data_IF_467924377617
#
_entry.id   IF_467924377617
#
_cell.length_a   1.000
_cell.length_b   1.000
_cell.length_c   1.000
_cell.angle_alpha   90.00
_cell.angle_beta   90.00
_cell.angle_gamma   90.00
#
_symmetry.space_group_name_H-M   'P 1'
#
loop_
_entity.id
_entity.type
_entity.pdbx_description
1 polymer ?
#
# COMPACT_ATOMS: atom_id res chain seq x y z
N UNK A 1 -2.31 -19.84 55.03
CA UNK A 1 -3.43 -19.68 53.32
C UNK A 1 -3.50 -18.58 52.84
N UNK A 2 -3.82 -17.90 52.89
CA UNK A 2 -4.10 -16.51 52.26
C UNK A 2 -3.00 -16.31 51.11
N UNK A 3 -1.92 -16.43 51.34
CA UNK A 3 -0.59 -15.45 50.70
C UNK A 3 -0.29 -16.80 49.10
N UNK A 4 -1.21 -17.89 49.85
CA UNK A 4 -0.94 -19.02 48.32
C UNK A 4 -2.05 -19.15 47.11
N UNK A 5 -3.30 -18.24 48.18
CA UNK A 5 -4.30 -17.93 47.38
C UNK A 5 -4.47 -16.99 45.99
N UNK A 6 -3.22 -15.73 47.08
CA UNK A 6 -3.13 -14.77 46.26
C UNK A 6 -2.58 -15.04 44.93
N UNK A 7 -1.02 -15.47 45.37
CA UNK A 7 0.01 -16.00 44.25
C UNK A 7 -0.91 -16.67 42.99
N UNK A 8 -1.88 -17.76 43.34
CA UNK A 8 -2.36 -18.44 42.20
C UNK A 8 -3.15 -17.61 41.93
N UNK A 9 -4.20 -16.71 41.85
CA UNK A 9 -4.90 -15.60 41.41
C UNK A 9 -4.10 -15.11 40.29
N UNK A 10 -3.16 -14.25 41.02
CA UNK A 10 -1.98 -13.54 40.41
C UNK A 10 -1.10 -14.25 39.14
N UNK A 11 -0.98 -15.51 38.96
CA UNK A 11 -0.03 -16.21 38.49
C UNK A 11 -1.49 -16.33 36.99
N UNK A 12 -2.46 -16.71 37.61
CA UNK A 12 -3.55 -16.99 36.48
C UNK A 12 -4.16 -15.74 35.53
N UNK A 13 -4.11 -14.93 36.15
CA UNK A 13 -3.96 -13.65 35.55
C UNK A 13 -3.20 -13.15 34.73
N UNK A 14 -2.13 -13.18 34.81
CA UNK A 14 -0.76 -13.17 34.14
C UNK A 14 -0.60 -14.16 33.07
N UNK A 15 -0.89 -15.47 33.42
CA UNK A 15 -0.84 -16.47 32.33
C UNK A 15 -2.43 -16.12 31.16
N UNK A 16 -3.11 -15.55 31.55
CA UNK A 16 -4.62 -15.68 30.77
C UNK A 16 -4.30 -13.82 29.74
N UNK A 17 -3.28 -13.11 30.69
CA UNK A 17 -2.52 -11.61 29.89
C UNK A 17 -1.48 -12.24 28.68
N UNK A 18 -1.02 -13.18 29.16
CA UNK A 18 -0.12 -13.28 28.17
C UNK A 18 -0.37 -14.17 27.03
N UNK A 19 -1.50 -15.43 27.02
CA UNK A 19 -2.27 -15.85 26.39
C UNK A 19 -3.33 -14.99 25.30
N UNK A 20 -3.69 -13.90 26.03
CA UNK A 20 -4.77 -12.77 25.20
C UNK A 20 -3.26 -12.26 24.15
N UNK A 21 -2.59 -11.53 24.95
CA UNK A 21 -1.60 -10.94 23.91
C UNK A 21 -1.00 -11.75 22.58
N UNK A 22 -0.45 -12.95 22.98
CA UNK A 22 0.19 -14.10 22.03
C UNK A 22 -1.55 -14.15 20.94
N UNK A 23 -2.16 -14.41 21.37
CA UNK A 23 -3.38 -14.26 20.55
C UNK A 23 -3.74 -13.06 19.47
N UNK A 24 -3.42 -11.86 20.26
CA UNK A 24 -3.74 -10.79 19.63
C UNK A 24 -2.48 -10.56 18.33
N UNK A 25 -1.29 -10.82 18.85
CA UNK A 25 -0.16 -10.78 17.24
C UNK A 25 0.26 -12.04 16.87
N UNK A 26 -0.88 -13.10 16.99
CA UNK A 26 -0.71 -14.06 15.91
C UNK A 26 -2.15 -13.66 14.74
N UNK A 27 -3.46 -13.52 15.43
CA UNK A 27 -4.49 -13.38 14.61
C UNK A 27 -4.66 -12.18 13.76
N UNK A 28 -4.11 -10.70 14.22
CA UNK A 28 -3.82 -9.61 13.19
C UNK A 28 -2.75 -9.59 12.93
N UNK A 29 -1.98 -10.58 11.99
CA UNK A 29 -0.78 -10.52 11.00
C UNK A 29 -1.08 -10.14 9.70
N UNK A 30 -0.83 -9.51 9.39
CA UNK A 30 -1.22 -8.73 7.79
C UNK A 30 -0.52 -9.97 7.06
N UNK A 31 -1.73 -10.36 6.07
CA UNK A 31 -1.62 -11.67 5.23
C UNK A 31 -2.03 -10.86 4.11
N UNK A 32 -2.99 -10.34 3.67
CA UNK A 32 -3.42 -9.66 2.28
C UNK A 32 -3.13 -8.41 2.89
N UNK A 33 -2.91 -7.47 0.90
CA UNK A 33 -3.01 -6.22 0.80
C UNK A 33 -3.46 -6.58 -0.66
N UNK A 34 -4.74 -4.84 0.07
CA UNK A 34 -5.62 -4.90 -1.40
C UNK A 34 -5.02 -3.40 -1.82
N UNK A 35 -5.09 -3.09 -2.80
CA UNK A 35 -5.59 -1.95 -3.70
C UNK A 35 -6.41 -1.49 -4.17
N UNK A 36 -6.91 -0.95 -4.13
CA UNK A 36 -8.80 -0.19 -4.52
C UNK A 36 -8.11 1.43 -5.23
N UNK A 37 -8.36 1.10 -6.35
CA UNK A 37 -8.25 2.18 -7.13
C UNK A 37 -9.19 2.06 -8.58
N UNK A 38 -9.85 3.34 -9.26
CA UNK A 38 -10.48 3.26 -10.36
C UNK A 38 -9.26 3.29 -11.48
N UNK A 39 -9.26 2.37 -12.08
CA UNK A 39 -8.23 2.47 -13.31
C UNK A 39 -8.69 2.82 -14.38
N UNK A 40 -8.04 3.92 -15.25
CA UNK A 40 -8.75 4.07 -16.44
C UNK A 40 -7.49 3.57 -17.91
N UNK A 41 -6.25 3.41 -17.56
CA UNK A 41 -5.34 2.40 -18.70
C UNK A 41 -5.07 1.29 -17.99
N UNK A 42 -4.62 0.46 -18.75
CA UNK A 42 -3.97 -0.53 -18.99
C UNK A 42 -2.38 -1.08 -18.57
N UNK A 43 -1.85 0.19 -19.26
CA UNK A 43 -0.68 0.52 -18.16
C UNK A 43 -0.72 0.16 -16.41
N UNK A 44 -1.48 1.17 -15.85
CA UNK A 44 -1.99 1.30 -14.43
C UNK A 44 -2.39 -0.04 -13.80
N UNK A 45 -3.38 -0.43 -14.77
CA UNK A 45 -3.67 -1.89 -14.28
C UNK A 45 -2.68 -3.16 -14.11
N UNK A 46 -1.62 -3.12 -15.36
CA UNK A 46 -0.16 -4.04 -14.91
C UNK A 46 0.49 -3.82 -14.07
N UNK A 47 0.51 -2.45 -13.79
CA UNK A 47 1.12 -2.00 -12.50
C UNK A 47 1.08 -2.63 -11.55
N UNK A 48 -0.45 -2.38 -11.02
CA UNK A 48 -1.22 -2.83 -9.57
C UNK A 48 -0.61 -3.98 -9.16
N UNK A 49 -0.63 -4.80 -9.89
CA UNK A 49 -0.14 -6.43 -8.97
C UNK A 49 1.45 -6.19 -8.69
N UNK A 50 2.35 -5.82 -9.33
CA UNK A 50 3.77 -5.50 -8.84
C UNK A 50 3.46 -4.48 -7.47
N UNK A 51 2.62 -3.35 -7.38
CA UNK A 51 2.78 -2.52 -6.66
C UNK A 51 1.98 -3.14 -5.40
N UNK A 52 1.08 -4.33 -5.71
CA UNK A 52 0.48 -4.56 -4.48
C UNK A 52 1.48 -5.99 -3.82
N UNK A 53 2.12 -6.33 -4.44
CA UNK A 53 3.16 -7.22 -3.99
C UNK A 53 4.29 -6.81 -3.42
N UNK A 54 4.62 -5.40 -3.58
CA UNK A 54 6.02 -4.26 -2.72
C UNK A 54 5.15 -4.11 -1.54
N UNK A 55 3.77 -3.96 -1.42
CA UNK A 55 3.31 -3.32 -0.48
C UNK A 55 3.14 -4.52 0.65
N UNK A 56 2.58 -5.95 0.00
CA UNK A 56 2.53 -6.88 1.01
C UNK A 56 3.87 -7.41 1.36
N UNK A 57 5.45 -7.26 0.46
CA UNK A 57 6.50 -7.31 1.21
C UNK A 57 6.91 -6.61 2.29
N UNK A 58 6.23 -5.23 2.31
CA UNK A 58 6.58 -4.72 3.16
C UNK A 58 5.77 -4.69 4.27
N UNK A 59 4.55 -4.99 4.36
CA UNK A 59 3.65 -5.58 5.76
C UNK A 59 3.74 -6.70 5.80
N UNK A 60 3.57 -7.39 5.45
CA UNK A 60 3.93 -9.14 5.95
C UNK A 60 4.04 -9.35 6.99
N UNK A 61 3.47 -10.17 7.67
CA UNK A 61 3.25 -10.13 9.07
C UNK A 61 3.81 -9.26 10.46
N UNK A 62 3.30 -7.91 9.85
CA UNK A 62 3.05 -6.75 10.75
C UNK A 62 1.54 -6.94 11.51
N UNK A 63 1.98 -6.36 12.43
CA UNK A 63 0.63 -6.13 13.53
C UNK A 63 -0.37 -5.30 12.63
N UNK A 64 -1.67 -5.59 11.85
CA UNK A 64 -2.63 -4.54 11.37
C UNK A 64 -3.04 -3.20 11.99
N UNK A 65 -2.97 -3.47 13.65
CA UNK A 65 -3.17 -2.24 14.55
C UNK A 65 -2.02 -1.40 14.44
N UNK A 66 -0.44 -1.78 14.62
CA UNK A 66 0.44 -1.20 14.68
C UNK A 66 1.39 -0.85 14.23
N UNK A 67 0.75 -1.20 12.77
CA UNK A 67 1.58 -0.44 11.07
C UNK A 67 1.36 0.98 11.02
N UNK A 68 2.68 1.10 10.60
CA UNK A 68 2.36 2.85 9.64
C UNK A 68 2.28 3.01 8.54
N UNK A 69 1.24 3.43 8.03
CA UNK A 69 0.69 3.61 6.94
C UNK A 69 1.58 4.47 6.00
N UNK A 70 2.21 5.35 6.53
CA UNK A 70 3.14 6.12 5.62
C UNK A 70 4.46 5.47 5.23
N UNK A 71 5.02 4.80 5.97
CA UNK A 71 5.99 3.44 5.19
C UNK A 71 5.47 3.25 3.87
N UNK A 72 4.12 3.31 3.30
CA UNK A 72 3.84 3.15 2.16
C UNK A 72 4.31 3.98 1.14
N UNK A 73 4.48 5.32 1.37
CA UNK A 73 4.33 6.04 0.88
C UNK A 73 5.97 6.39 -0.18
N UNK A 74 6.56 5.62 0.19
CA UNK A 74 7.92 5.68 -0.46
C UNK A 74 7.88 4.26 -1.83
N UNK A 75 6.88 3.24 -1.80
CA UNK A 75 6.76 2.61 -2.21
C UNK A 75 5.74 3.06 -3.58
N UNK A 76 4.67 4.11 -3.20
CA UNK A 76 3.98 4.60 -4.03
C UNK A 76 4.70 6.00 -5.03
N UNK A 77 5.86 6.16 -4.29
CA UNK A 77 7.01 6.66 -5.29
C UNK A 77 7.79 6.21 -6.24
N UNK A 78 7.81 4.69 -6.89
CA UNK A 78 8.45 4.49 -7.28
C UNK A 78 7.84 3.79 -8.09
N UNK A 79 6.13 3.99 -8.17
CA UNK A 79 4.93 3.78 -9.10
C UNK A 79 4.21 5.30 -9.19
N UNK A 80 4.37 6.11 -10.32
CA UNK A 80 4.58 7.39 -10.21
C UNK A 80 2.83 8.14 -11.13
N UNK A 81 2.56 6.98 -11.41
CA UNK A 81 0.83 6.76 -12.08
C UNK A 81 -0.15 6.46 -11.06
N UNK A 82 0.11 5.72 -9.86
CA UNK A 82 -0.31 5.57 -8.60
C UNK A 82 0.04 6.85 -7.25
N UNK A 83 -1.02 7.50 -7.36
CA UNK A 83 -1.29 8.41 -5.80
C UNK A 83 -2.28 8.12 -4.58
N UNK A 84 -1.43 7.45 -3.41
CA UNK A 84 -2.16 7.01 -2.31
C UNK A 84 -3.29 8.37 -2.29
N UNK A 85 -4.52 7.87 -1.94
CA UNK A 85 -5.53 8.44 -1.74
C UNK A 85 -6.45 7.92 -0.24
N UNK A 86 -6.13 6.92 0.53
CA UNK A 86 -6.29 6.61 1.36
C UNK A 86 -6.05 5.14 1.90
N UNK A 87 -6.30 5.11 3.17
CA UNK A 87 -5.99 3.80 3.89
C UNK A 87 -6.59 3.06 4.81
N UNK A 88 -6.79 1.88 4.87
CA UNK A 88 -8.14 0.94 5.88
C UNK A 88 -7.82 -0.34 6.19
N UNK A 89 -7.70 -0.53 7.05
CA UNK A 89 -7.91 -1.95 7.58
C UNK A 89 -9.15 -2.61 8.04
N UNK A 90 -8.61 -4.15 7.29
CA UNK A 90 -10.45 -5.10 7.09
C UNK A 90 -9.75 -6.03 7.54
N UNK A 91 -10.35 -6.32 8.82
CA UNK A 91 -9.87 -6.75 9.99
C UNK A 91 -10.48 -8.61 9.38
N UNK A 92 -9.56 -9.91 9.83
CA UNK A 92 -8.34 -9.30 11.34
C UNK A 92 -7.19 -8.96 10.46
N UNK A 93 -6.61 -9.71 9.20
CA UNK A 93 -5.46 -10.00 8.64
C UNK A 93 -5.07 -9.32 7.09
N UNK A 94 -6.44 -8.34 6.88
CA UNK A 94 -6.10 -7.52 5.25
C UNK A 94 -6.21 -6.24 6.06
N UNK A 95 -4.85 -4.78 5.06
CA UNK A 95 -5.00 -3.61 5.08
C UNK A 95 -5.48 -3.66 3.08
N UNK A 96 -6.34 -2.57 3.29
CA UNK A 96 -6.34 -2.10 1.88
C UNK A 96 -6.06 -0.51 1.99
N UNK A 97 -5.28 -0.70 0.46
CA UNK A 97 -4.62 1.00 -0.08
C UNK A 97 -5.79 1.66 -0.83
N UNK A 98 -5.97 2.87 -0.94
CA UNK A 98 -7.09 3.29 -1.73
C UNK A 98 -5.86 4.20 -2.83
N UNK A 99 -6.12 4.19 -3.75
CA UNK A 99 -5.57 5.19 -4.79
C UNK A 99 -6.11 5.59 -6.25
N UNK A 100 -5.47 6.57 -6.47
CA UNK A 100 -6.12 7.07 -8.06
C UNK A 100 -4.84 6.88 -8.79
N UNK A 101 -5.74 6.89 -10.04
CA UNK A 101 -4.11 6.91 -11.46
C UNK A 101 -4.21 8.76 -11.37
N UNK A 102 -2.91 8.87 -11.83
CA UNK A 102 -2.71 9.84 -12.50
C UNK A 102 -2.65 9.62 -13.81
N UNK A 103 -3.37 10.54 -14.44
CA UNK A 103 -4.09 10.75 -15.86
C UNK A 103 -2.59 11.67 -16.42
N UNK A 104 -1.86 11.07 -17.84
CA UNK A 104 -0.80 11.66 -18.26
C UNK A 104 -1.66 13.20 -19.20
N UNK A 105 -1.43 14.54 -19.01
CA UNK A 105 -1.84 15.61 -19.44
C UNK A 105 -1.06 16.41 -19.96
N UNK A 106 0.36 15.75 -20.05
CA UNK A 106 1.59 17.47 -20.32
C UNK A 106 2.59 16.33 -21.24
N UNK A 107 3.21 16.79 -22.21
CA UNK A 107 4.30 16.10 -22.58
C UNK A 107 5.00 17.36 -23.40
N UNK A 108 6.65 17.41 -22.34
CA UNK A 108 7.56 18.49 -21.78
C UNK A 108 8.76 17.77 -23.19
N UNK A 109 9.17 18.41 -24.41
CA UNK A 109 9.82 17.93 -25.30
C UNK A 109 11.24 18.40 -24.40
N UNK A 110 12.37 17.29 -24.22
CA UNK A 110 13.81 17.81 -23.57
C UNK A 110 15.01 16.61 -23.75
N UNK A 111 16.10 17.29 -24.16
CA UNK A 111 17.45 16.84 -24.61
C UNK A 111 17.23 15.44 -24.42
N UNK A 112 16.38 14.44 -23.39
CA UNK A 112 16.51 13.05 -23.13
C UNK A 112 15.26 12.25 -23.72
N UNK A 113 14.76 13.42 -24.37
CA UNK A 113 12.81 13.02 -24.69
C UNK A 113 11.97 13.40 -24.41
N UNK A 114 10.80 12.98 -24.44
CA UNK A 114 9.63 14.05 -23.89
C UNK A 114 9.62 13.15 -22.30
N UNK A 115 9.12 14.77 -21.72
CA UNK A 115 9.17 14.13 -20.21
C UNK A 115 7.26 13.99 -20.48
N UNK A 116 6.64 12.91 -19.51
CA UNK A 116 5.21 12.98 -19.55
C UNK A 116 4.74 12.91 -18.16
N UNK A 117 4.12 14.11 -18.17
CA UNK A 117 3.68 14.78 -16.70
C UNK A 117 2.23 14.86 -16.28
N UNK A 118 1.54 14.50 -15.19
CA UNK A 118 0.58 14.27 -14.76
C UNK A 118 -0.16 15.91 -14.34
N UNK A 119 -1.44 16.12 -14.29
CA UNK A 119 -1.67 17.36 -13.65
C UNK A 119 -1.27 18.28 -12.74
N UNK A 120 -0.88 17.44 -11.42
CA UNK A 120 0.08 18.14 -10.96
C UNK A 120 0.95 18.44 -11.45
N UNK A 121 2.08 17.99 -12.17
CA UNK A 121 3.32 18.47 -13.14
C UNK A 121 3.97 17.14 -12.68
N UNK A 122 3.92 15.99 -11.86
CA UNK A 122 4.79 15.01 -11.53
C UNK A 122 5.12 14.22 -12.90
N UNK A 123 6.48 13.56 -12.98
CA UNK A 123 7.21 12.91 -13.84
C UNK A 123 6.34 11.96 -13.98
N UNK A 124 5.69 11.44 -15.00
CA UNK A 124 5.04 9.84 -14.89
C UNK A 124 5.87 9.07 -15.47
N UNK A 125 6.59 9.32 -17.09
CA UNK A 125 7.58 9.01 -17.49
C UNK A 125 8.24 9.59 -18.47
N UNK A 126 9.34 8.90 -19.10
CA UNK A 126 10.43 9.51 -19.85
C UNK A 126 9.72 9.07 -21.25
N UNK A 127 9.85 9.10 -22.18
CA UNK A 127 9.26 8.51 -23.58
C UNK A 127 10.17 9.03 -24.98
N UNK A 128 10.52 8.40 -25.78
CA UNK A 128 10.91 8.94 -26.90
C UNK A 128 10.25 9.90 -28.20
N UNK A 129 9.06 9.96 -27.51
CA UNK A 129 7.52 10.17 -28.31
C UNK A 129 6.45 10.86 -27.34
N UNK A 130 5.86 11.46 -27.90
CA UNK A 130 4.69 12.66 -26.99
C UNK A 130 3.36 11.35 -27.04
N UNK A 131 3.52 10.85 -27.63
CA UNK A 131 2.32 9.98 -27.96
C UNK A 131 1.94 8.42 -27.29
N UNK A 132 1.17 8.62 -26.36
CA UNK A 132 0.81 7.94 -25.60
C UNK A 132 0.28 5.95 -26.62
N UNK A 133 1.48 4.95 -26.48
CA UNK A 133 0.97 4.23 -27.08
C UNK A 133 0.07 3.00 -26.59
N UNK A 134 -0.38 3.08 -25.65
CA UNK A 134 -0.84 2.46 -25.24
C UNK A 134 -2.45 2.56 -25.52
N UNK A 135 -2.92 3.49 -25.72
CA UNK A 135 -4.33 4.16 -25.69
C UNK A 135 -4.47 3.87 -27.30
N UNK A 136 -3.60 4.47 -28.71
CA UNK A 136 -3.80 4.06 -29.71
C UNK A 136 -4.26 5.46 -29.84
N UNK A 137 -4.06 6.67 -29.10
CA UNK A 137 -4.58 8.40 -29.17
C UNK A 137 -3.85 9.06 -29.27
N UNK A 138 -3.45 9.41 -30.56
CA UNK A 138 -2.50 10.16 -31.76
C UNK A 138 -2.71 11.59 -31.50
N UNK A 139 -3.42 11.82 -30.29
CA UNK A 139 -3.71 13.56 -30.17
C UNK A 139 -3.34 13.82 -28.34
N UNK A 140 -1.87 14.07 -28.19
CA UNK A 140 -1.56 15.17 -27.34
C UNK A 140 -0.88 16.22 -28.11
#
# INVERSE_FOLDING_TARGET
MQKKKIITVFLTVVLFAATALLGFFSVYRVNEVGVCFKYNSEQAKAEVESLKADLLALYEGENVFLLNETDAEEIFDTYPYFRKTGFRRELPDKIIFEATEDEEIFAAYTERGYLILGLDGTILSIRDSALNRADGNENI
#
